data_IF_911953473498
#
_entry.id   IF_911953473498
#
_cell.length_a   1.000
_cell.length_b   1.000
_cell.length_c   1.000
_cell.angle_alpha   90.00
_cell.angle_beta   90.00
_cell.angle_gamma   90.00
#
_symmetry.space_group_name_H-M   'P 1'
#
loop_
_entity.id
_entity.type
_entity.pdbx_description
1 polymer ?
#
# COMPACT_ATOMS: atom_id res chain seq x y z
N UNK A 1 2.71 -9.72 33.05
CA UNK A 1 3.06 -10.13 31.55
C UNK A 1 5.16 -9.90 31.79
N UNK A 2 5.41 -11.25 30.90
CA UNK A 2 6.68 -10.57 31.00
C UNK A 2 7.49 -9.68 29.71
N UNK A 3 8.48 -9.19 29.51
CA UNK A 3 8.87 -8.55 28.82
C UNK A 3 8.67 -9.25 27.03
N UNK A 4 8.20 -8.77 26.15
CA UNK A 4 8.55 -9.33 24.59
C UNK A 4 10.44 -9.59 24.63
N UNK A 5 10.73 -10.60 23.87
CA UNK A 5 12.58 -10.40 23.17
C UNK A 5 12.31 -9.38 21.55
N UNK A 6 11.22 -9.45 21.14
CA UNK A 6 11.49 -8.37 19.83
C UNK A 6 10.42 -7.76 20.06
N UNK A 7 10.57 -6.39 20.31
CA UNK A 7 9.42 -4.94 20.80
C UNK A 7 8.99 -5.00 19.46
N UNK A 8 8.89 -5.47 18.51
CA UNK A 8 8.34 -4.82 17.28
C UNK A 8 6.73 -3.93 17.79
N UNK A 9 6.84 -2.77 17.37
CA UNK A 9 5.29 -2.23 17.08
C UNK A 9 4.66 -2.60 15.97
N UNK A 10 2.95 -2.52 17.07
CA UNK A 10 1.72 -3.10 15.86
C UNK A 10 1.42 -2.24 15.70
N UNK A 11 0.16 -1.72 15.00
CA UNK A 11 -0.58 -0.90 14.76
C UNK A 11 -0.22 0.58 14.63
N UNK A 12 0.77 0.32 13.85
CA UNK A 12 1.62 2.15 13.89
C UNK A 12 1.05 3.14 13.31
N UNK A 13 -0.23 2.52 12.31
CA UNK A 13 -0.69 3.67 11.14
C UNK A 13 -2.39 3.81 12.19
N UNK A 14 -3.13 5.12 11.83
CA UNK A 14 -4.29 5.51 12.07
C UNK A 14 -5.06 4.33 10.91
N UNK A 15 -6.21 3.94 11.08
CA UNK A 15 -7.20 3.50 10.39
C UNK A 15 -7.77 4.37 9.35
N UNK A 16 -8.11 4.42 8.14
CA UNK A 16 -8.97 4.99 7.49
C UNK A 16 -10.11 5.73 7.87
N UNK A 17 -10.36 6.69 7.93
CA UNK A 17 -10.99 8.01 8.58
C UNK A 17 -12.17 8.54 7.54
N UNK A 18 -11.59 8.40 5.99
CA UNK A 18 -12.53 9.29 5.18
C UNK A 18 -12.93 8.23 4.24
N UNK A 19 -12.20 6.66 3.69
CA UNK A 19 -12.03 5.60 2.70
C UNK A 19 -11.75 5.73 1.63
N UNK A 20 -12.31 5.65 0.27
CA UNK A 20 -12.10 6.08 -1.35
C UNK A 20 -12.30 7.32 -1.34
N UNK A 21 -11.21 7.96 -1.75
CA UNK A 21 -11.18 9.31 -2.26
C UNK A 21 -12.03 9.21 -3.84
N UNK A 22 -13.22 10.71 -3.21
CA UNK A 22 -14.01 10.70 -4.69
C UNK A 22 -14.62 12.49 -5.04
N UNK A 23 -14.71 12.64 -5.91
CA UNK A 23 -15.23 14.06 -6.30
C UNK A 23 -14.06 15.14 -6.60
N UNK A 24 -14.31 16.00 -6.33
CA UNK A 24 -13.43 17.02 -6.40
C UNK A 24 -11.83 17.06 -5.73
N UNK A 25 -11.91 15.90 -4.55
CA UNK A 25 -10.34 15.67 -3.88
C UNK A 25 -10.24 14.62 -4.84
N UNK A 26 -10.72 13.28 -5.17
CA UNK A 26 -10.08 12.85 -6.05
C UNK A 26 -9.17 13.01 -7.46
N UNK A 27 -10.02 14.40 -8.30
CA UNK A 27 -9.62 15.42 -9.07
C UNK A 27 -8.23 16.01 -8.61
N UNK A 28 -7.72 16.49 -7.63
CA UNK A 28 -6.94 17.01 -6.91
C UNK A 28 -5.47 15.69 -6.78
N UNK A 29 -5.92 14.81 -5.96
CA UNK A 29 -5.17 13.92 -5.90
C UNK A 29 -4.50 13.18 -7.01
N UNK A 30 -5.10 13.21 -8.32
CA UNK A 30 -4.69 12.78 -9.59
C UNK A 30 -4.08 13.72 -10.52
N UNK A 31 -4.48 14.96 -9.79
CA UNK A 31 -3.59 16.14 -10.39
C UNK A 31 -1.80 16.05 -10.19
N UNK A 32 -1.65 15.83 -8.72
CA UNK A 32 -0.83 15.88 -7.87
C UNK A 32 0.17 13.98 -8.71
N UNK A 33 -0.63 13.58 -8.83
CA UNK A 33 -0.17 12.31 -9.33
C UNK A 33 -0.01 11.81 -10.67
N UNK A 34 -0.47 12.70 -11.32
CA UNK A 34 0.04 13.22 -13.16
C UNK A 34 1.17 13.69 -13.03
N UNK A 35 1.61 14.67 -12.18
CA UNK A 35 3.20 15.50 -11.91
C UNK A 35 3.97 14.43 -11.64
N UNK A 36 3.51 13.50 -10.84
CA UNK A 36 4.91 12.09 -10.54
C UNK A 36 4.44 11.37 -11.84
N UNK A 37 4.24 11.10 -12.30
CA UNK A 37 3.65 10.15 -13.67
C UNK A 37 4.81 11.06 -14.71
N UNK A 38 4.85 12.19 -15.11
CA UNK A 38 5.87 12.61 -15.94
C UNK A 38 7.40 12.98 -15.47
N UNK A 39 7.23 12.94 -14.13
CA UNK A 39 8.81 12.63 -13.63
C UNK A 39 9.14 11.07 -13.61
N UNK A 40 8.91 10.33 -14.50
CA UNK A 40 9.14 8.71 -14.04
C UNK A 40 10.14 9.03 -15.85
N UNK A 41 11.35 8.63 -15.50
CA UNK A 41 12.04 8.55 -16.67
C UNK A 41 12.36 7.69 -17.58
N UNK A 42 12.13 6.85 -17.68
CA UNK A 42 11.97 5.43 -18.31
C UNK A 42 10.54 4.77 -19.02
N UNK A 43 9.24 6.06 -19.14
CA UNK A 43 8.12 5.47 -19.26
C UNK A 43 7.82 4.90 -20.95
N UNK A 44 7.51 4.38 -21.23
CA UNK A 44 6.97 3.75 -22.18
C UNK A 44 6.26 4.78 -23.20
N UNK A 45 6.51 4.71 -24.13
CA UNK A 45 6.01 5.93 -25.57
C UNK A 45 4.59 5.94 -25.49
N UNK A 46 3.75 6.20 -25.93
CA UNK A 46 2.25 6.70 -26.16
C UNK A 46 1.33 6.67 -24.43
N UNK A 47 2.35 6.28 -23.41
CA UNK A 47 1.28 6.35 -22.17
C UNK A 47 0.57 7.45 -22.18
N UNK A 48 -0.29 7.32 -21.47
CA UNK A 48 -1.56 8.48 -21.27
C UNK A 48 -1.88 8.02 -19.90
N UNK A 49 -2.22 8.93 -18.93
CA UNK A 49 -3.15 8.98 -17.58
C UNK A 49 -4.72 8.67 -17.58
N UNK A 50 -5.27 8.07 -17.36
CA UNK A 50 -6.68 7.53 -17.69
C UNK A 50 -7.52 8.98 -16.75
N UNK A 51 -8.38 9.38 -16.99
CA UNK A 51 -9.33 10.38 -16.63
C UNK A 51 -9.38 9.46 -14.64
N UNK A 52 -10.19 8.06 -15.05
CA UNK A 52 -10.54 7.60 -13.53
C UNK A 52 -9.36 7.18 -13.09
N UNK A 53 -8.82 7.09 -11.99
CA UNK A 53 -7.86 6.79 -11.19
C UNK A 53 -8.61 5.67 -10.22
N UNK A 54 -7.94 4.17 -10.07
CA UNK A 54 -8.65 3.67 -8.73
C UNK A 54 -7.58 3.81 -7.56
N UNK A 55 -8.21 4.21 -6.85
CA UNK A 55 -7.80 5.32 -5.59
C UNK A 55 -7.97 3.71 -4.26
N UNK A 56 -7.13 4.08 -3.47
CA UNK A 56 -6.88 2.43 -2.50
C UNK A 56 -7.50 3.28 -1.03
N UNK A 57 -8.50 3.00 0.22
CA UNK A 57 -8.50 3.54 1.26
C UNK A 57 -7.35 4.37 1.62
N UNK A 58 -7.63 5.57 2.49
CA UNK A 58 -6.12 6.27 2.94
C UNK A 58 -5.81 5.48 4.27
N UNK A 59 -4.70 6.00 4.68
CA UNK A 59 -3.83 5.61 6.00
C UNK A 59 -2.78 6.69 6.40
N UNK A 60 -3.14 6.80 7.40
CA UNK A 60 -2.56 7.69 8.00
C UNK A 60 -1.22 7.74 9.20
N UNK A 61 0.11 7.72 8.59
CA UNK A 61 1.20 7.40 9.51
C UNK A 61 2.40 8.55 9.32
N UNK A 62 2.60 9.08 10.69
CA UNK A 62 4.20 10.22 10.55
C UNK A 62 3.72 10.79 10.26
N UNK A 63 2.83 11.50 10.48
CA UNK A 63 2.22 13.13 10.42
C UNK A 63 1.29 12.92 8.80
N UNK A 64 1.31 12.38 7.76
CA UNK A 64 0.86 12.05 6.68
C UNK A 64 0.01 11.15 6.67
N UNK A 65 -0.83 11.68 5.47
CA UNK A 65 -1.90 10.66 5.04
C UNK A 65 -1.44 10.42 3.70
N UNK A 66 -1.43 9.17 3.54
CA UNK A 66 -1.11 8.43 2.14
C UNK A 66 -2.40 7.54 1.79
N UNK A 67 -2.46 7.87 0.22
CA UNK A 67 -3.63 7.48 -0.64
C UNK A 67 -2.90 6.54 -1.84
N UNK A 68 -2.71 5.40 -2.07
CA UNK A 68 -2.57 4.50 -3.17
C UNK A 68 -3.37 4.33 -4.03
N UNK A 69 -2.94 4.29 -5.03
CA UNK A 69 -3.52 4.59 -6.56
C UNK A 69 -3.01 2.96 -7.21
N UNK A 70 -3.24 2.69 -8.24
CA UNK A 70 -3.24 2.14 -9.31
C UNK A 70 -4.09 2.29 -10.39
N UNK A 71 -3.92 2.28 -12.01
CA UNK A 71 -4.68 2.18 -13.43
C UNK A 71 -4.21 1.59 -14.12
N UNK A 72 -5.04 0.78 -14.89
CA UNK A 72 -4.18 0.27 -16.18
C UNK A 72 -4.53 0.99 -16.90
N UNK A 73 -3.11 1.10 -18.25
CA UNK A 73 -3.56 1.80 -19.28
C UNK A 73 -2.75 0.92 -20.57
N UNK A 74 -2.12 1.75 -21.51
CA UNK A 74 -1.57 1.17 -23.02
C UNK A 74 -0.53 1.49 -22.86
N UNK A 75 0.57 1.74 -24.11
CA UNK A 75 2.04 2.19 -24.35
C UNK A 75 1.40 1.63 -25.51
N UNK A 76 2.92 2.04 -26.27
CA UNK A 76 3.61 1.86 -27.85
C UNK A 76 3.67 0.08 -27.73
N UNK A 77 4.28 0.09 -26.39
CA UNK A 77 4.93 -1.24 -26.08
C UNK A 77 3.91 -2.76 -25.65
N UNK A 78 3.10 -1.88 -24.73
CA UNK A 78 1.73 -2.71 -24.79
C UNK A 78 0.65 -2.73 -23.44
N UNK A 79 0.32 -3.60 -22.71
CA UNK A 79 -0.48 -2.77 -21.80
C UNK A 79 -0.02 -2.80 -20.75
N UNK A 80 0.02 -1.80 -19.89
CA UNK A 80 1.03 -1.42 -18.41
C UNK A 80 0.02 -1.10 -16.94
N UNK A 81 0.24 -1.24 -15.71
CA UNK A 81 -0.50 -0.65 -15.20
C UNK A 81 0.42 0.76 -14.05
N UNK A 82 0.14 1.70 -14.24
CA UNK A 82 0.77 2.65 -13.22
C UNK A 82 0.30 2.66 -12.08
N UNK A 83 1.14 3.03 -10.94
CA UNK A 83 1.00 2.97 -9.93
C UNK A 83 1.69 3.77 -8.91
N UNK A 84 1.31 4.05 -7.46
CA UNK A 84 2.02 4.29 -6.26
C UNK A 84 1.07 5.07 -5.86
N UNK A 85 1.17 6.43 -5.12
CA UNK A 85 0.37 7.31 -3.95
C UNK A 85 0.88 8.49 -3.73
N UNK A 86 -0.15 8.98 -3.34
CA UNK A 86 -0.21 10.81 -3.05
C UNK A 86 -0.39 10.94 -1.64
N UNK A 87 0.21 12.12 -1.13
CA UNK A 87 0.54 11.83 0.08
C UNK A 87 0.19 13.19 0.56
N UNK A 88 -0.27 13.46 2.01
CA UNK A 88 -0.37 15.44 2.34
C UNK A 88 -0.94 15.34 3.48
N UNK A 89 0.03 16.60 4.14
CA UNK A 89 -0.95 16.80 5.48
C UNK A 89 -1.98 16.93 6.07
N UNK A 90 -3.16 16.48 6.55
CA UNK A 90 -4.05 16.53 7.40
C UNK A 90 -3.97 17.93 8.57
N UNK A 91 -4.24 19.12 8.77
CA UNK A 91 -4.45 19.70 9.94
C UNK A 91 -5.32 19.19 11.05
N UNK A 92 -5.51 19.48 12.15
CA UNK A 92 -6.90 19.24 12.85
C UNK A 92 -8.03 19.60 12.68
N UNK A 93 -7.51 21.38 12.12
CA UNK A 93 -8.43 21.74 11.57
C UNK A 93 -7.97 22.70 10.18
N UNK A 94 -8.82 22.40 9.00
CA UNK A 94 -8.09 23.12 7.80
C UNK A 94 -8.40 21.73 6.69
N UNK A 95 -8.21 22.61 5.28
CA UNK A 95 -7.64 21.76 4.39
C UNK A 95 -6.44 20.90 4.14
N UNK A 96 -6.49 20.17 3.18
CA UNK A 96 -5.25 19.11 3.02
C UNK A 96 -4.06 20.26 2.73
N UNK A 97 -3.03 20.28 2.61
CA UNK A 97 -1.79 20.29 2.06
C UNK A 97 -0.66 19.78 1.95
N UNK A 98 0.49 20.26 1.78
CA UNK A 98 1.52 19.86 1.52
C UNK A 98 1.65 18.50 0.86
N UNK A 99 1.15 18.49 -0.59
CA UNK A 99 0.95 17.26 -1.14
C UNK A 99 2.27 16.55 -1.87
N UNK A 100 2.56 15.24 -2.11
CA UNK A 100 3.49 14.37 -2.48
C UNK A 100 2.98 13.68 -3.07
N UNK A 101 3.87 12.98 -3.84
CA UNK A 101 3.32 12.43 -4.91
C UNK A 101 4.50 10.99 -5.55
N UNK A 102 4.56 9.79 -5.58
CA UNK A 102 5.41 9.13 -5.92
C UNK A 102 4.88 7.83 -7.20
N UNK A 103 5.09 7.87 -8.45
CA UNK A 103 4.56 6.84 -9.36
C UNK A 103 5.36 6.06 -9.85
N UNK A 104 5.42 5.07 -10.47
CA UNK A 104 6.26 3.78 -11.05
C UNK A 104 4.85 3.35 -12.33
N UNK A 105 5.67 2.34 -12.54
CA UNK A 105 4.70 1.56 -13.87
C UNK A 105 5.43 -0.07 -13.88
N UNK A 106 4.59 -0.67 -14.30
CA UNK A 106 4.78 -2.20 -14.65
C UNK A 106 3.91 -2.47 -15.86
N UNK A 107 4.74 -3.81 -16.46
CA UNK A 107 3.93 -4.48 -17.71
C UNK A 107 3.80 -5.57 -16.99
N UNK A 108 4.37 -6.51 -16.40
CA UNK A 108 3.59 -7.71 -15.29
C UNK A 108 2.20 -6.99 -14.57
N UNK A 109 1.09 -7.97 -15.40
CA UNK A 109 -0.25 -7.31 -14.47
C UNK A 109 -0.50 -8.85 -14.11
N UNK A 110 -1.76 -8.34 -13.11
CA UNK A 110 -2.17 -9.93 -12.14
C UNK A 110 -3.05 -10.54 -13.12
N UNK A 111 -3.79 -9.96 -13.83
CA UNK A 111 -4.60 -11.22 -15.21
C UNK A 111 -3.62 -11.82 -15.81
N UNK A 112 -2.29 -11.43 -16.47
CA UNK A 112 -1.55 -12.42 -16.52
C UNK A 112 -0.35 -13.52 -15.40
N UNK A 113 -1.13 -13.27 -14.80
CA UNK A 113 -0.30 -14.58 -13.15
C UNK A 113 -1.60 -15.08 -12.81
N UNK A 114 -1.90 -15.96 -13.37
CA UNK A 114 -3.27 -16.65 -12.66
C UNK A 114 -2.91 -17.57 -11.30
N UNK A 115 -1.57 -17.47 -11.28
CA UNK A 115 -1.55 -18.38 -9.39
C UNK A 115 -1.46 -16.98 -8.76
N UNK A 116 -1.05 -15.62 -8.93
CA UNK A 116 -1.53 -15.02 -7.92
C UNK A 116 -2.52 -14.73 -7.60
N UNK A 117 -2.98 -14.98 -5.87
CA UNK A 117 -4.59 -14.98 -5.33
C UNK A 117 -4.31 -13.27 -4.33
N UNK A 118 -3.59 -12.26 -4.62
CA UNK A 118 -3.64 -11.18 -4.31
C UNK A 118 -2.79 -10.45 -5.18
N UNK A 119 -3.36 -8.92 -5.82
CA UNK A 119 -2.78 -8.31 -6.56
C UNK A 119 -1.88 -7.43 -5.55
N UNK A 120 -0.45 -6.89 -5.46
CA UNK A 120 0.15 -6.44 -4.25
C UNK A 120 0.66 -5.00 -5.03
N UNK A 121 0.66 -3.84 -4.43
CA UNK A 121 1.95 -2.77 -4.61
C UNK A 121 2.44 -2.30 -3.33
N UNK A 122 4.11 -2.14 -3.33
CA UNK A 122 3.87 -1.51 -1.90
C UNK A 122 4.92 -0.13 -1.81
N UNK A 123 5.35 0.58 -1.03
CA UNK A 123 6.44 1.89 -0.98
C UNK A 123 6.75 1.71 0.38
N UNK A 124 8.25 1.86 0.11
CA UNK A 124 8.67 2.34 1.53
C UNK A 124 8.66 3.33 2.09
N UNK A 125 7.73 3.94 2.80
CA UNK A 125 7.47 5.62 3.38
C UNK A 125 7.97 5.68 4.24
N UNK A 126 9.00 5.29 4.90
CA UNK A 126 9.22 5.33 6.30
C UNK A 126 10.90 4.32 6.93
N UNK A 127 11.19 4.96 7.59
CA UNK A 127 12.09 3.73 8.77
C UNK A 127 11.28 3.94 10.12
N UNK A 128 11.61 2.77 10.72
CA UNK A 128 11.51 2.23 12.04
C UNK A 128 12.84 2.33 12.71
N UNK A 129 13.15 2.53 13.94
CA UNK A 129 14.55 2.23 14.50
C UNK A 129 14.42 1.99 16.02
N UNK A 130 14.81 0.85 16.60
CA UNK A 130 15.12 -0.29 17.50
C UNK A 130 16.20 -0.31 17.88
N UNK A 131 16.09 -0.29 19.35
CA UNK A 131 17.79 -0.51 19.92
C UNK A 131 18.63 -1.61 19.66
N UNK A 132 19.99 -1.32 19.79
CA UNK A 132 20.77 -2.29 19.31
C UNK A 132 21.22 -2.56 18.08
N UNK A 133 21.03 -1.45 17.00
CA UNK A 133 20.89 -1.36 15.73
C UNK A 133 20.06 -2.35 15.16
N UNK A 134 18.52 -2.42 15.45
CA UNK A 134 17.31 -3.16 15.16
C UNK A 134 16.72 -1.78 14.51
N UNK A 135 16.26 -2.35 13.56
CA UNK A 135 15.37 -1.70 12.51
C UNK A 135 14.39 -2.11 11.40
N UNK A 136 13.49 -1.07 10.85
CA UNK A 136 12.70 -2.07 9.86
C UNK A 136 12.05 -0.75 9.32
N UNK A 137 11.84 -0.91 7.35
CA UNK A 137 11.34 -0.32 6.70
C UNK A 137 9.29 -0.05 7.19
N UNK A 138 8.91 1.44 7.00
CA UNK A 138 7.74 1.30 7.25
C UNK A 138 7.27 1.15 6.09
N UNK A 139 6.44 0.68 5.71
CA UNK A 139 5.98 -0.02 4.15
C UNK A 139 4.85 0.37 4.00
N UNK A 140 4.30 1.17 3.19
CA UNK A 140 2.84 1.30 2.62
C UNK A 140 2.39 -0.17 1.44
N UNK A 141 1.24 -0.79 1.66
CA UNK A 141 1.11 -2.04 0.81
C UNK A 141 -0.58 -1.36 0.59
N UNK A 142 -0.68 -1.77 -0.98
CA UNK A 142 -1.87 -1.99 -1.34
C UNK A 142 -1.95 -2.58 -1.91
N UNK A 143 -3.86 -3.36 -2.21
CA UNK A 143 -3.97 -4.46 -3.30
C UNK A 143 -5.39 -4.77 -2.97
N UNK A 144 -5.28 -5.73 -4.21
CA UNK A 144 -6.99 -5.90 -4.56
C UNK A 144 -7.01 -7.73 -3.87
N UNK A 145 -7.92 -8.54 -3.43
CA UNK A 145 -8.25 -9.94 -3.85
C UNK A 145 -8.39 -10.31 -5.17
N UNK A 146 -7.75 -11.43 -5.11
CA UNK A 146 -7.91 -12.31 -6.72
C UNK A 146 -8.63 -13.07 -6.01
N UNK A 147 -8.91 -13.03 -5.29
CA UNK A 147 -10.19 -14.30 -4.66
C UNK A 147 -11.24 -14.20 -4.21
N UNK A 148 -12.46 -14.79 -3.91
CA UNK A 148 -13.86 -14.26 -3.85
C UNK A 148 -13.48 -14.77 -2.01
N UNK A 149 -14.51 -13.63 -1.44
CA UNK A 149 -15.10 -13.87 -0.06
C UNK A 149 -14.38 -13.22 0.74
N UNK A 150 -12.80 -12.73 0.21
CA UNK A 150 -12.36 -11.46 1.21
C UNK A 150 -12.94 -10.57 1.54
N UNK A 151 -12.75 -10.08 2.90
CA UNK A 151 -13.80 -9.07 3.58
C UNK A 151 -12.41 -8.10 4.36
N UNK A 152 -11.52 -8.99 4.81
CA UNK A 152 -10.21 -8.02 5.98
C UNK A 152 -9.12 -8.46 4.70
N UNK A 153 -8.03 -7.72 4.86
CA UNK A 153 -6.44 -7.69 5.19
C UNK A 153 -5.81 -7.54 5.89
N UNK A 154 -4.53 -8.42 6.36
CA UNK A 154 -3.72 -8.02 7.58
C UNK A 154 -1.98 -8.18 7.17
N UNK A 155 -1.58 -7.23 7.59
CA UNK A 155 -0.14 -7.58 7.62
C UNK A 155 0.32 -8.74 8.71
N UNK A 156 0.97 -9.08 8.70
CA UNK A 156 2.09 -10.47 9.55
C UNK A 156 3.38 -10.44 9.76
N UNK A 157 3.69 -10.39 11.42
CA UNK A 157 5.03 -10.46 11.18
C UNK A 157 5.27 -11.49 12.46
N UNK A 158 6.10 -12.80 12.13
CA UNK A 158 6.78 -13.56 13.22
C UNK A 158 5.26 -14.68 13.72
N UNK A 159 4.16 -14.66 12.95
CA UNK A 159 2.29 -15.12 12.88
C UNK A 159 1.92 -13.65 13.93
N UNK A 160 2.26 -12.55 14.31
CA UNK A 160 1.72 -11.71 14.72
C UNK A 160 1.02 -10.65 13.77
N UNK A 161 -0.89 -10.44 13.71
CA UNK A 161 -0.99 -9.14 13.05
C UNK A 161 -0.44 -7.96 13.74
N UNK A 162 0.15 -7.09 12.83
CA UNK A 162 0.99 -5.69 12.78
C UNK A 162 0.03 -5.30 12.05
N UNK A 163 -0.95 -4.81 11.45
CA UNK A 163 -1.78 -4.11 10.57
C UNK A 163 -3.16 -5.10 10.52
N UNK A 164 -3.81 -4.25 10.36
CA UNK A 164 -5.36 -4.55 9.53
C UNK A 164 -6.32 -3.52 8.61
N UNK A 165 -7.42 -3.59 7.73
CA UNK A 165 -7.59 -2.90 7.13
C UNK A 165 -8.82 -4.03 6.39
N UNK A 166 -10.20 -3.40 6.55
CA UNK A 166 -11.22 -3.73 5.54
C UNK A 166 -11.35 -3.78 4.66
N UNK A 167 -11.79 -4.57 3.45
CA UNK A 167 -11.55 -4.53 2.31
C UNK A 167 -12.79 -3.65 1.92
N UNK A 168 -12.63 -2.40 0.94
CA UNK A 168 -13.78 -1.76 1.03
C UNK A 168 -13.37 -1.41 -0.69
N UNK A 169 -14.91 -2.38 -1.26
CA UNK A 169 -15.06 -2.25 -2.62
C UNK A 169 -14.25 -3.03 -3.47
N UNK A 170 -13.57 -3.98 -2.93
CA UNK A 170 -12.40 -5.06 -3.29
C UNK A 170 -10.66 -4.51 -3.41
N UNK A 171 -10.37 -3.37 -2.49
CA UNK A 171 -9.24 -2.63 -2.24
C UNK A 171 -9.14 -2.87 -0.84
N UNK A 172 -7.76 -2.71 -0.37
CA UNK A 172 -7.30 -2.16 1.17
C UNK A 172 -6.04 -1.58 0.69
N UNK A 173 -5.58 -0.90 2.19
CA UNK A 173 -4.12 -0.46 2.52
C UNK A 173 -3.70 -1.13 4.06
N UNK A 174 -2.28 -1.01 3.99
CA UNK A 174 -1.58 -1.53 5.31
C UNK A 174 -0.89 -0.37 5.25
N UNK A 175 -0.45 -0.12 6.94
CA UNK A 175 0.91 0.34 6.75
C UNK A 175 1.83 -0.21 7.95
N UNK A 176 2.62 -1.26 7.52
CA UNK A 176 3.49 -1.90 8.77
C UNK A 176 4.82 -1.76 8.87
N UNK A 177 5.29 -2.24 9.54
CA UNK A 177 6.90 -2.71 9.77
C UNK A 177 7.37 -3.66 8.50
N UNK A 178 8.37 -3.64 7.62
CA UNK A 178 8.94 -4.87 7.09
C UNK A 178 10.22 -4.64 7.27
N UNK A 179 10.86 -6.26 6.07
CA UNK A 179 12.37 -6.45 6.08
C UNK A 179 13.07 -5.83 7.28
N UNK A 180 12.71 -6.59 8.38
CA UNK A 180 13.31 -6.36 9.62
C UNK A 180 14.86 -6.38 9.84
N UNK A 181 15.88 -5.56 9.92
CA UNK A 181 17.06 -5.95 10.74
C UNK A 181 17.90 -5.69 11.82
N UNK A 182 18.82 -6.51 11.84
CA UNK A 182 18.83 -6.66 13.29
C UNK A 182 18.65 -7.21 14.11
N UNK A 183 17.81 -8.59 14.11
CA UNK A 183 16.73 -9.49 14.37
C UNK A 183 17.88 -11.15 14.93
N UNK A 184 18.65 -11.03 14.06
CA UNK A 184 19.55 -12.49 13.92
C UNK A 184 19.31 -12.96 12.65
N UNK A 185 17.87 -12.90 12.04
CA UNK A 185 17.11 -13.62 10.81
C UNK A 185 16.44 -12.76 10.18
N UNK A 186 15.98 -12.86 8.52
CA UNK A 186 15.59 -12.10 7.87
C UNK A 186 13.96 -11.66 8.36
N UNK A 187 13.83 -10.88 8.92
CA UNK A 187 12.02 -11.13 9.32
C UNK A 187 11.21 -9.69 8.16
N UNK A 188 10.52 -10.75 7.01
CA UNK A 188 9.55 -9.97 6.15
C UNK A 188 7.90 -10.28 6.56
N UNK A 189 7.29 -9.26 6.43
CA UNK A 189 6.13 -9.19 6.32
C UNK A 189 5.25 -9.98 5.11
N UNK A 190 4.23 -10.82 5.79
CA UNK A 190 3.23 -11.09 5.09
C UNK A 190 1.63 -10.87 5.16
N UNK A 191 1.18 -10.38 3.42
CA UNK A 191 0.03 -10.38 3.47
C UNK A 191 -0.83 -11.27 3.76
N UNK A 192 -2.34 -12.05 4.33
CA UNK A 192 -3.06 -12.06 4.37
C UNK A 192 -4.65 -12.00 4.22
N UNK A 193 -5.72 -12.46 3.37
CA UNK A 193 -6.64 -12.58 3.51
C UNK A 193 -7.69 -12.97 4.16
N UNK A 194 -8.58 -12.99 4.47
CA UNK A 194 -9.47 -13.16 5.37
C UNK A 194 -11.48 -13.38 5.27
N UNK A 195 -11.75 -14.70 5.45
CA UNK A 195 -13.07 -14.83 4.82
C UNK A 195 -13.74 -14.16 6.45
N UNK A 196 -15.02 -13.64 5.95
CA UNK A 196 -15.91 -13.54 6.85
C UNK A 196 -15.80 -13.88 8.56
N UNK A 197 -15.55 -15.23 8.41
CA UNK A 197 -15.80 -16.51 9.34
C UNK A 197 -14.30 -16.38 9.94
N UNK A 198 -13.83 -15.88 9.24
CA UNK A 198 -12.15 -15.80 9.91
C UNK A 198 -11.08 -17.21 9.49
N UNK A 199 -11.47 -17.61 7.78
CA UNK A 199 -11.02 -18.74 7.52
C UNK A 199 -10.09 -17.64 6.46
N UNK A 200 -8.07 -18.08 6.40
CA UNK A 200 -7.72 -17.47 5.82
C UNK A 200 -8.08 -18.12 4.04
N UNK A 201 -8.14 -16.95 3.32
CA UNK A 201 -7.88 -17.33 2.28
C UNK A 201 -6.79 -17.18 0.98
N UNK A 202 -5.78 -16.10 1.41
CA UNK A 202 -4.56 -16.02 0.61
C UNK A 202 -3.94 -15.59 1.59
N UNK A 203 -2.81 -15.76 1.43
CA UNK A 203 -1.34 -15.34 1.98
C UNK A 203 -0.48 -15.04 0.61
N UNK A 204 0.33 -14.02 0.79
CA UNK A 204 1.34 -13.31 -0.14
C UNK A 204 2.86 -12.79 0.49
N UNK A 205 3.43 -12.63 -0.38
CA UNK A 205 4.94 -12.14 0.67
C UNK A 205 5.41 -11.38 -0.66
N UNK A 206 5.38 -9.92 0.10
CA UNK A 206 6.14 -8.84 -1.05
C UNK A 206 7.66 -9.25 -1.79
N UNK A 207 8.27 -10.60 -1.20
CA UNK A 207 9.47 -11.10 -1.98
C UNK A 207 9.42 -12.58 -2.53
N UNK A 208 9.72 -12.33 -3.89
CA UNK A 208 9.58 -13.68 -4.60
C UNK A 208 11.41 -14.25 -5.12
#
# INVERSE_FOLDING_TARGET
MPPTERPIPRFIADTTQEGIPHGRFAERLREEFAKAIDEVGDMPAGVELPAEVDWYPERAWGGRVWVPCSIKTESEEGRLELFGHVSYVQPPEGEPNDFEAKADFTDILAEDNEDWRIDLNDDVVGRWRGENGRSGAVTLVWGRPLVRGAVAATAVLESETVDQELISQGRFTLIALDALEGYGDEIFMEVKLWSRRADELASETLYA
#
